data_IF_564361204274
#
_entry.id   IF_564361204274
#
_cell.length_a   1.000
_cell.length_b   1.000
_cell.length_c   1.000
_cell.angle_alpha   90.00
_cell.angle_beta   90.00
_cell.angle_gamma   90.00
#
_symmetry.space_group_name_H-M   'P 1'
#
loop_
_entity.id
_entity.type
_entity.pdbx_description
1 polymer ?
#
# COMPACT_ATOMS: atom_id res chain seq x y z
N UNK A 1 24.65 -5.93 -13.00
CA UNK A 1 23.65 -5.95 -12.83
C UNK A 1 22.93 -7.57 -12.65
N UNK A 2 23.48 -8.52 -12.73
CA UNK A 2 22.72 -10.01 -13.13
C UNK A 2 23.14 -10.05 -11.48
N UNK A 3 24.31 -10.12 -10.90
CA UNK A 3 24.74 -10.67 -9.87
C UNK A 3 23.63 -9.86 -8.76
N UNK A 4 23.64 -8.61 -8.74
CA UNK A 4 22.79 -7.96 -8.05
C UNK A 4 21.04 -8.06 -7.85
N UNK A 5 20.34 -8.39 -8.95
CA UNK A 5 19.36 -9.22 -9.56
C UNK A 5 19.04 -10.64 -8.58
N UNK A 6 19.73 -11.46 -8.98
CA UNK A 6 20.01 -12.69 -8.03
C UNK A 6 19.88 -12.27 -6.86
N UNK A 7 21.19 -11.51 -5.76
CA UNK A 7 20.82 -10.92 -4.87
C UNK A 7 19.31 -10.61 -4.04
N UNK A 8 18.99 -10.00 -4.87
CA UNK A 8 17.63 -9.44 -4.57
C UNK A 8 16.27 -10.45 -4.86
N UNK A 9 16.43 -11.08 -5.55
CA UNK A 9 15.66 -12.18 -5.38
C UNK A 9 15.67 -13.05 -4.31
N UNK A 10 16.97 -13.79 -4.53
CA UNK A 10 17.44 -14.41 -2.79
C UNK A 10 16.46 -13.99 -1.97
N UNK A 11 16.77 -12.26 -1.11
CA UNK A 11 16.17 -11.84 -0.91
C UNK A 11 14.80 -11.47 -0.51
N UNK A 12 14.22 -11.60 -1.63
CA UNK A 12 12.95 -11.28 -1.76
C UNK A 12 12.04 -12.73 -1.78
N UNK A 13 12.49 -13.96 -1.37
CA UNK A 13 12.19 -14.65 -1.04
C UNK A 13 11.82 -15.22 0.61
N UNK A 14 12.16 -13.57 1.20
CA UNK A 14 12.44 -14.14 2.78
C UNK A 14 11.64 -13.05 3.81
N UNK A 15 10.36 -13.20 4.19
CA UNK A 15 9.81 -12.42 4.95
C UNK A 15 10.29 -11.54 6.29
N UNK A 16 11.39 -12.12 6.85
CA UNK A 16 12.21 -11.91 8.00
C UNK A 16 13.23 -11.38 8.03
N UNK A 17 13.99 -10.31 7.47
CA UNK A 17 15.43 -9.61 7.34
C UNK A 17 15.90 -8.61 8.37
N UNK A 18 17.06 -8.69 8.69
CA UNK A 18 17.68 -8.26 9.86
C UNK A 18 17.14 -6.87 9.38
N UNK A 19 16.98 -5.53 10.35
CA UNK A 19 16.70 -3.92 9.75
C UNK A 19 17.35 -3.30 9.25
N UNK A 20 18.22 -3.64 9.89
CA UNK A 20 19.75 -3.36 9.23
C UNK A 20 20.05 -3.35 7.79
N UNK A 21 19.98 -4.45 7.14
CA UNK A 21 19.97 -5.05 5.86
C UNK A 21 18.74 -3.97 5.40
N UNK A 22 17.39 -4.39 5.64
CA UNK A 22 16.29 -3.54 5.17
C UNK A 22 16.53 -2.23 4.80
N UNK A 23 17.32 -1.58 6.00
CA UNK A 23 17.60 -0.08 5.78
C UNK A 23 18.34 0.05 4.29
N UNK A 24 19.49 -0.68 4.63
CA UNK A 24 20.73 -0.91 3.43
C UNK A 24 20.14 -1.13 1.89
N UNK A 25 18.57 -1.40 1.63
CA UNK A 25 17.96 -1.68 0.53
C UNK A 25 17.50 -0.32 0.05
N UNK A 26 17.37 0.89 1.03
CA UNK A 26 16.30 2.11 0.73
C UNK A 26 17.17 2.81 -0.21
N UNK A 27 18.92 2.97 -0.40
CA UNK A 27 19.05 3.15 -1.63
C UNK A 27 18.81 2.97 -3.06
N UNK A 28 18.71 1.76 -3.10
CA UNK A 28 18.25 1.01 -4.23
C UNK A 28 17.27 1.36 -4.70
N UNK A 29 16.51 1.68 -4.51
CA UNK A 29 15.00 2.48 -4.48
C UNK A 29 15.40 3.33 -6.15
N UNK A 30 16.56 4.25 -5.42
CA UNK A 30 16.47 4.95 -6.55
C UNK A 30 17.67 5.05 -7.62
N UNK A 31 17.83 3.73 -7.52
CA UNK A 31 19.59 2.92 -8.75
C UNK A 31 18.63 3.43 -10.30
N UNK A 32 19.70 3.68 -11.10
CA UNK A 32 19.38 3.58 -12.77
C UNK A 32 18.71 2.87 -12.97
N UNK A 33 19.18 1.49 -12.62
CA UNK A 33 18.38 0.31 -13.22
C UNK A 33 17.13 -0.01 -12.90
N UNK A 34 15.88 0.35 -13.43
CA UNK A 34 14.62 0.24 -12.95
C UNK A 34 13.93 -1.61 -12.64
N UNK A 35 14.77 -2.44 -13.18
CA UNK A 35 14.93 -3.80 -12.68
C UNK A 35 15.37 -3.80 -11.38
N UNK A 36 16.66 -2.97 -10.99
CA UNK A 36 16.85 -3.43 -9.98
C UNK A 36 15.50 -2.50 -8.73
N UNK A 37 15.30 -1.35 -8.94
CA UNK A 37 13.96 -0.61 -8.55
C UNK A 37 12.67 -1.76 -7.92
N UNK A 38 12.21 -2.10 -8.88
CA UNK A 38 11.10 -2.86 -8.81
C UNK A 38 11.75 -4.49 -7.94
N UNK A 39 12.67 -5.15 -8.33
CA UNK A 39 13.26 -6.13 -6.89
C UNK A 39 13.50 -5.48 -5.80
N UNK A 40 14.14 -4.09 -5.79
CA UNK A 40 14.44 -4.00 -4.31
C UNK A 40 12.94 -3.62 -3.93
N UNK A 41 11.63 -3.26 -4.04
CA UNK A 41 10.52 -2.40 -3.78
C UNK A 41 9.75 -3.92 -3.47
N UNK A 42 10.01 -5.16 -4.32
CA UNK A 42 9.35 -6.62 -4.26
C UNK A 42 10.20 -7.27 -2.66
N UNK A 43 11.28 -6.77 -2.48
CA UNK A 43 12.00 -7.30 -1.08
C UNK A 43 11.17 -6.90 -0.45
N UNK A 44 11.44 -4.88 -0.27
CA UNK A 44 10.57 -4.79 1.00
C UNK A 44 9.10 -5.21 1.16
N UNK A 45 8.58 -5.22 0.04
CA UNK A 45 7.40 -5.74 0.14
C UNK A 45 6.67 -7.10 0.69
N UNK A 46 7.88 -8.14 0.72
CA UNK A 46 7.54 -9.28 1.10
C UNK A 46 7.82 -9.53 3.04
N UNK A 47 9.00 -7.85 3.04
CA UNK A 47 9.07 -7.95 5.01
C UNK A 47 8.10 -7.90 5.50
N UNK A 48 7.77 -8.58 6.56
CA UNK A 48 6.58 -8.52 7.57
C UNK A 48 6.43 -7.21 8.08
N UNK A 49 7.63 -6.65 8.84
CA UNK A 49 7.73 -5.38 9.33
C UNK A 49 8.20 -4.62 8.91
N UNK A 50 7.51 -3.44 8.26
CA UNK A 50 8.68 -1.76 8.10
C UNK A 50 9.01 -0.72 8.64
N UNK A 51 10.25 -0.80 9.15
CA UNK A 51 10.66 0.68 9.32
C UNK A 51 9.42 1.79 9.23
N UNK A 52 9.70 3.10 9.39
CA UNK A 52 8.97 4.76 9.43
C UNK A 52 10.08 4.66 7.74
N UNK A 53 11.29 4.73 7.99
CA UNK A 53 12.05 4.80 7.11
C UNK A 53 12.28 4.66 5.63
N UNK A 54 11.56 2.95 5.71
CA UNK A 54 11.19 1.86 4.62
C UNK A 54 10.06 2.76 4.33
N UNK A 55 9.03 2.72 4.88
CA UNK A 55 7.42 3.37 4.44
C UNK A 55 7.63 4.39 3.65
N UNK A 56 8.39 5.78 4.31
CA UNK A 56 8.49 7.02 3.48
C UNK A 56 9.05 6.78 2.41
N UNK A 57 10.05 5.99 2.17
CA UNK A 57 10.56 5.29 0.56
C UNK A 57 9.52 4.94 0.25
N UNK A 58 9.09 4.18 0.50
CA UNK A 58 7.78 3.51 -0.79
C UNK A 58 6.42 4.76 -1.24
N UNK A 59 6.43 5.24 -0.07
CA UNK A 59 5.72 6.83 -0.16
C UNK A 59 5.99 7.54 -1.35
N UNK A 60 7.54 7.92 -1.04
CA UNK A 60 8.15 8.96 -2.23
C UNK A 60 7.95 8.24 -3.14
N UNK A 61 8.20 6.89 -3.74
CA UNK A 61 7.81 6.69 -5.14
C UNK A 61 6.43 6.67 -5.71
N UNK A 62 5.51 6.47 -4.76
CA UNK A 62 4.62 6.44 -5.52
C UNK A 62 3.98 7.56 -5.76
N UNK A 63 4.15 8.58 -5.06
CA UNK A 63 3.94 10.10 -5.34
C UNK A 63 5.00 10.50 -6.48
N UNK A 64 6.13 10.41 -6.38
CA UNK A 64 6.73 10.86 -7.62
C UNK A 64 6.48 10.74 -9.00
N UNK A 65 6.16 11.97 -9.52
CA UNK A 65 5.42 12.15 -10.90
C UNK A 65 6.63 11.77 -11.75
N UNK A 66 7.40 11.60 -11.90
CA UNK A 66 8.39 10.64 -12.93
C UNK A 66 8.87 9.15 -12.68
N UNK A 67 8.14 8.89 -11.93
CA UNK A 67 8.50 7.18 -11.40
C UNK A 67 7.03 6.45 -12.47
N UNK A 68 7.94 5.56 -12.72
CA UNK A 68 6.94 5.06 -13.76
C UNK A 68 5.88 3.55 -13.27
N UNK A 69 4.91 3.93 -14.10
CA UNK A 69 3.52 3.27 -13.16
C UNK A 69 3.71 1.75 -12.64
N UNK A 70 5.04 1.00 -13.32
CA UNK A 70 5.18 -0.46 -13.00
C UNK A 70 5.85 -0.25 -11.27
N UNK A 71 6.64 0.74 -11.52
CA UNK A 71 7.60 0.85 -10.02
C UNK A 71 6.63 1.58 -8.96
N UNK A 72 5.30 2.92 -9.65
CA UNK A 72 4.49 2.57 -8.30
C UNK A 72 4.01 1.73 -8.18
N UNK A 73 3.14 0.78 -8.68
CA UNK A 73 2.11 -0.29 -8.92
C UNK A 73 2.70 -0.83 -7.39
N UNK A 74 4.47 -1.45 -7.55
CA UNK A 74 5.02 -2.23 -7.02
C UNK A 74 5.19 -1.76 -5.40
N UNK A 75 4.85 -0.51 -5.43
CA UNK A 75 5.39 0.23 -3.95
C UNK A 75 3.93 0.62 -3.49
N UNK A 76 3.16 0.95 -4.49
CA UNK A 76 1.19 0.44 -3.61
C UNK A 76 1.60 -0.64 -3.27
N UNK A 77 1.60 -2.00 -3.84
CA UNK A 77 1.46 -3.38 -3.19
C UNK A 77 2.21 -3.59 -2.11
N UNK A 78 3.10 -2.93 -2.02
CA UNK A 78 4.34 -3.58 -0.72
C UNK A 78 3.88 -2.69 0.09
N UNK A 79 3.05 -1.38 0.16
CA UNK A 79 2.60 -0.74 1.05
C UNK A 79 1.20 -1.70 1.97
N UNK A 80 0.45 -2.10 0.71
CA UNK A 80 -0.99 -2.79 0.85
C UNK A 80 -0.79 -4.04 1.97
N UNK A 81 0.56 -4.78 1.83
CA UNK A 81 0.25 -5.88 2.40
C UNK A 81 0.76 -5.93 3.77
N UNK A 82 0.76 -4.55 4.66
CA UNK A 82 1.11 -4.48 5.78
C UNK A 82 0.07 -4.23 6.59
N UNK A 83 0.20 -4.51 7.55
CA UNK A 83 -1.15 -4.62 8.68
C UNK A 83 -1.47 -3.30 8.78
N UNK A 84 -0.18 -2.22 9.38
CA UNK A 84 -0.69 -1.04 9.60
C UNK A 84 0.61 0.06 8.63
N UNK A 85 -0.08 1.01 8.43
CA UNK A 85 1.03 2.40 7.72
C UNK A 85 0.35 3.65 8.80
N UNK A 86 1.43 4.33 8.69
CA UNK A 86 1.09 6.08 9.15
C UNK A 86 -0.24 6.56 7.89
N UNK A 87 -0.18 7.60 8.46
CA UNK A 87 -1.69 8.35 7.83
C UNK A 87 -0.69 8.85 6.58
N UNK A 88 0.19 9.13 6.25
CA UNK A 88 1.16 9.79 5.08
C UNK A 88 1.16 8.60 4.06
N UNK A 89 1.15 7.16 4.23
CA UNK A 89 1.50 6.47 3.15
C UNK A 89 -0.12 6.05 2.52
N UNK A 90 -1.20 6.18 3.90
CA UNK A 90 -3.12 6.03 3.39
C UNK A 90 -3.12 6.67 2.39
N UNK A 91 -2.37 8.25 2.73
CA UNK A 91 -3.09 9.18 1.66
C UNK A 91 -2.16 9.40 -0.23
N UNK A 92 -1.07 8.87 0.18
CA UNK A 92 -0.30 8.45 -1.22
C UNK A 92 -0.86 7.53 -1.62
N UNK A 93 -1.47 6.25 -1.29
CA UNK A 93 -2.04 5.16 -1.66
C UNK A 93 -3.37 5.48 -2.25
N UNK A 94 -4.05 6.63 -1.59
CA UNK A 94 -5.33 6.83 -2.16
C UNK A 94 -5.08 7.72 -3.19
N UNK A 95 -4.42 8.94 -3.01
CA UNK A 95 -3.78 9.58 -4.21
C UNK A 95 -3.48 9.06 -5.56
N UNK A 96 -2.67 8.03 -5.49
CA UNK A 96 -2.60 6.90 -6.45
C UNK A 96 -3.48 6.19 -6.96
N UNK A 97 -4.76 5.70 -6.21
CA UNK A 97 -5.99 4.97 -6.85
C UNK A 97 -6.04 5.39 -8.47
N UNK A 98 -6.11 6.63 -8.85
CA UNK A 98 -6.52 6.99 -10.48
C UNK A 98 -5.66 6.90 -11.28
N UNK A 99 -4.46 6.77 -10.58
CA UNK A 99 -3.19 6.32 -11.53
C UNK A 99 -2.50 4.90 -11.38
N UNK A 100 -3.01 3.79 -10.92
CA UNK A 100 -3.42 2.56 -10.53
C UNK A 100 -4.12 1.76 -11.96
N UNK A 101 -3.41 0.92 -12.15
CA UNK A 101 -4.15 -0.61 -12.77
C UNK A 101 -5.34 -1.16 -11.91
N UNK A 102 -5.82 -1.99 -12.32
CA UNK A 102 -7.16 -2.76 -11.99
C UNK A 102 -6.88 -3.38 -10.55
N UNK A 103 -5.92 -4.16 -11.09
CA UNK A 103 -4.91 -5.39 -9.99
C UNK A 103 -4.75 -4.41 -8.99
N UNK A 104 -3.87 -3.65 -9.25
CA UNK A 104 -3.07 -2.73 -7.59
C UNK A 104 -3.99 -1.48 -7.53
N UNK A 105 -5.59 -1.40 -8.20
CA UNK A 105 -6.10 -0.38 -7.20
C UNK A 105 -6.79 -1.89 -6.34
N UNK A 106 -6.99 -3.31 -6.81
CA UNK A 106 -7.91 -3.85 -5.89
C UNK A 106 -6.65 -3.94 -4.73
N UNK A 107 -5.54 -4.43 -4.87
CA UNK A 107 -4.88 -4.49 -4.02
C UNK A 107 -4.25 -3.22 -2.71
N UNK A 108 -4.34 -1.98 -3.29
CA UNK A 108 -4.25 -1.17 -2.03
C UNK A 108 -5.56 -0.85 -1.48
N UNK A 109 -7.04 -1.10 -2.31
CA UNK A 109 -8.42 -0.91 -1.64
C UNK A 109 -8.85 -2.09 -0.47
N UNK A 110 -7.90 -3.02 -1.21
CA UNK A 110 -8.15 -4.43 -0.02
C UNK A 110 -7.27 -4.00 0.99
N UNK A 111 -6.24 -2.98 1.01
CA UNK A 111 -5.34 -3.21 2.40
C UNK A 111 -5.74 -2.05 3.06
N UNK A 112 -6.42 -0.66 2.47
CA UNK A 112 -7.26 0.31 2.99
C UNK A 112 -8.55 -0.28 4.02
N UNK A 113 -9.27 -0.98 3.59
CA UNK A 113 -10.19 -2.27 4.29
C UNK A 113 -9.60 -2.51 5.24
N UNK A 114 -8.40 -3.55 5.49
CA UNK A 114 -7.73 -3.76 6.43
C UNK A 114 -7.40 -2.82 7.37
N UNK A 115 -6.98 -1.69 6.90
CA UNK A 115 -6.65 -0.67 7.99
C UNK A 115 -7.64 -0.02 8.80
N UNK A 116 -8.92 0.09 8.89
CA UNK A 116 -9.66 0.36 9.36
C UNK A 116 -10.09 -0.20 10.30
N UNK A 117 -9.64 -1.74 9.99
CA UNK A 117 -9.82 -3.27 11.18
C UNK A 117 -9.42 -2.57 12.20
N UNK A 118 -8.19 -2.04 12.20
CA UNK A 118 -7.15 -1.72 13.07
C UNK A 118 -6.92 -0.65 14.17
N UNK A 119 -8.13 0.23 13.45
CA UNK A 119 -8.46 2.17 14.07
C UNK A 119 -9.53 2.07 15.16
N UNK A 120 -9.26 0.51 15.71
CA UNK A 120 -10.63 0.39 16.74
C UNK A 120 -10.55 1.63 18.09
N UNK A 121 -9.57 2.34 18.25
CA UNK A 121 -9.15 3.29 19.39
C UNK A 121 -9.08 4.49 18.61
N UNK A 122 -9.32 5.44 17.22
CA UNK A 122 -8.94 6.44 17.38
C UNK A 122 -9.69 6.51 15.88
N UNK A 123 -11.25 6.65 16.23
CA UNK A 123 -12.51 7.17 15.42
C UNK A 123 -12.41 8.32 14.73
N UNK A 124 -11.10 9.06 14.07
CA UNK A 124 -11.87 9.84 12.84
C UNK A 124 -11.19 8.95 11.54
N UNK A 125 -12.42 8.61 10.92
CA UNK A 125 -12.14 8.33 9.40
C UNK A 125 -12.71 9.90 8.77
N UNK A 126 -11.24 10.02 8.65
CA UNK A 126 -11.42 11.42 7.95
C UNK A 126 -11.44 12.01 6.51
N UNK A 127 -11.77 12.84 6.03
CA UNK A 127 -13.14 12.74 4.56
C UNK A 127 -12.13 12.32 3.07
N UNK A 128 -10.82 12.27 3.13
CA UNK A 128 -9.80 11.34 2.09
C UNK A 128 -10.11 9.47 2.34
N UNK A 129 -10.14 9.05 3.69
CA UNK A 129 -10.38 8.26 4.17
C UNK A 129 -11.79 7.41 3.41
N UNK A 130 -13.00 7.85 4.34
CA UNK A 130 -14.05 7.91 3.70
C UNK A 130 -14.39 7.93 2.13
N UNK A 131 -13.92 8.82 1.41
CA UNK A 131 -13.97 9.49 -0.09
C UNK A 131 -13.27 8.03 -0.74
N UNK A 132 -12.09 7.22 -0.24
CA UNK A 132 -11.08 6.17 -0.57
C UNK A 132 -12.39 5.13 -0.73
N UNK A 133 -12.99 4.61 0.07
CA UNK A 133 -14.16 3.64 0.79
C UNK A 133 -15.24 3.76 -0.27
N UNK A 134 -15.67 5.07 -0.32
CA UNK A 134 -17.17 5.15 -0.97
C UNK A 134 -16.57 4.53 -2.81
N UNK A 135 -15.14 5.16 -3.38
CA UNK A 135 -15.11 4.93 -4.72
C UNK A 135 -14.47 3.54 -4.70
N UNK A 136 -14.16 2.72 -3.54
CA UNK A 136 -13.52 1.60 -3.59
C UNK A 136 -15.28 0.74 -3.76
N UNK A 137 -16.09 0.74 -3.27
CA UNK A 137 -17.45 0.11 -2.69
C UNK A 137 -18.23 0.58 -4.48
N UNK A 138 -17.79 1.55 -5.06
CA UNK A 138 -18.81 1.77 -6.02
C UNK A 138 -17.35 1.52 -7.53
N UNK A 139 -16.32 1.53 -7.24
CA UNK A 139 -15.46 1.60 -8.72
C UNK A 139 -14.50 0.27 -8.15
N UNK A 140 -14.20 -0.80 -7.31
CA UNK A 140 -13.60 -1.44 -7.38
C UNK A 140 -13.78 -2.67 -7.46
N UNK A 141 -12.59 -3.61 -6.85
CA UNK A 141 -13.14 -4.96 -7.60
C UNK A 141 -13.61 -5.67 -6.65
N UNK A 142 -13.92 -6.55 -7.05
CA UNK A 142 -14.91 -8.03 -5.74
C UNK A 142 -14.30 -7.84 -4.32
N UNK A 143 -12.75 -8.11 -4.68
CA UNK A 143 -12.56 -8.40 -3.36
C UNK A 143 -11.73 -7.35 -2.16
N UNK A 144 -11.56 -5.79 -3.13
CA UNK A 144 -11.46 -4.36 -2.60
C UNK A 144 -12.57 -4.13 -1.82
N UNK A 145 -14.23 -4.18 -3.05
CA UNK A 145 -15.14 -4.20 -2.07
C UNK A 145 -15.90 -4.73 -0.73
N UNK A 146 -15.15 -6.25 -1.04
CA UNK A 146 -15.82 -6.88 0.41
C UNK A 146 -14.93 -6.18 1.43
N UNK A 147 -13.59 -6.32 1.42
CA UNK A 147 -12.46 -5.58 2.28
C UNK A 147 -12.85 -4.49 2.81
N UNK A 148 -13.54 -3.29 2.06
CA UNK A 148 -13.95 -2.16 2.48
C UNK A 148 -14.73 -2.05 3.25
N UNK A 149 -16.15 -3.09 2.63
CA UNK A 149 -17.26 -3.23 3.74
C UNK A 149 -16.60 -3.94 4.80
N UNK A 150 -15.99 -5.05 5.17
CA UNK A 150 -15.14 -5.73 6.25
C UNK A 150 -14.64 -4.70 6.90
N UNK A 151 -14.11 -3.94 6.53
CA UNK A 151 -13.02 -2.83 7.23
C UNK A 151 -14.21 -1.81 8.41
N UNK A 152 -14.86 -1.10 6.98
CA UNK A 152 -16.11 -0.50 7.56
C UNK A 152 -17.40 -1.57 8.57
N UNK A 153 -17.33 -2.64 8.39
CA UNK A 153 -18.34 -3.44 9.35
C UNK A 153 -17.85 -3.49 11.00
N UNK A 154 -16.60 -3.58 10.69
CA UNK A 154 -15.46 -3.59 12.69
C UNK A 154 -15.76 -1.94 12.98
N UNK A 155 -16.30 -1.04 12.08
CA UNK A 155 -16.22 0.42 13.05
C UNK A 155 -17.55 0.57 14.27
N UNK A 156 -17.32 0.98 15.08
CA UNK A 156 -18.66 1.73 16.08
C UNK A 156 -19.35 2.21 15.72
N UNK A 157 -18.97 3.32 14.97
CA UNK A 157 -19.45 4.59 14.40
C UNK A 157 -19.24 4.75 12.29
N UNK A 158 -20.00 4.53 11.96
CA UNK A 158 -20.33 4.65 10.40
C UNK A 158 -20.75 6.12 10.26
N UNK A 159 -19.86 7.00 9.19
CA UNK A 159 -20.56 8.16 8.48
C UNK A 159 -21.76 7.41 7.92
N UNK A 160 -22.85 8.47 7.98
CA UNK A 160 -23.87 8.03 7.14
C UNK A 160 -24.09 7.68 5.23
N UNK A 161 -22.90 9.21 4.67
CA UNK A 161 -22.88 8.51 3.77
C UNK A 161 -21.95 7.35 3.10
N UNK A 162 -21.40 6.74 4.24
CA UNK A 162 -20.46 5.33 3.82
C UNK A 162 -21.71 4.71 4.04
N UNK A 163 -22.71 4.45 4.85
CA UNK A 163 -23.75 4.00 4.58
C UNK A 163 -24.79 3.56 3.28
N UNK A 164 -24.90 4.69 3.46
CA UNK A 164 -25.50 5.12 1.76
C UNK A 164 -25.07 3.94 0.58
N UNK A 165 -23.27 4.38 0.37
CA UNK A 165 -23.00 4.07 -0.36
C UNK A 165 -22.89 2.63 -0.31
N UNK A 166 -23.11 1.36 0.57
CA UNK A 166 -23.12 0.19 0.79
C UNK A 166 -24.48 -0.38 0.18
N UNK A 167 -25.86 0.49 0.18
CA UNK A 167 -26.76 0.20 0.17
C UNK A 167 -27.37 0.37 -1.33
N UNK A 168 -26.49 1.30 -2.10
CA UNK A 168 -27.33 1.87 -3.44
C UNK A 168 -26.61 0.82 -4.49
#
# INVERSE_FOLDING_TARGET
KESMDYALKALGSRPYLASSLVNDLIPYLDHADEDIKISTVSVLGVQHILDNSVIEALVSILTDQSAKPKIKQAAARALSTKRSLPEIAFVALYDALDDLNNDTLCSAATSLGKLVTLCDDQATLYDPIISAFIATINGGCWNARISAIEGLGTQPKLPEVVVLSIIS
#
